data_IF_103767474973
#
_entry.id   IF_103767474973
#
_cell.length_a   1.000
_cell.length_b   1.000
_cell.length_c   1.000
_cell.angle_alpha   90.00
_cell.angle_beta   90.00
_cell.angle_gamma   90.00
#
_symmetry.space_group_name_H-M   'P 1'
#
loop_
_entity.id
_entity.type
_entity.pdbx_description
1 polymer ?
#
# COMPACT_ATOMS: atom_id res chain seq x y z
N UNK A 1 6.40 -8.42 10.35
CA UNK A 1 6.69 -7.74 11.15
C UNK A 1 8.07 -8.62 10.85
N UNK A 2 8.86 -7.42 11.30
CA UNK A 2 10.76 -7.78 11.15
C UNK A 2 11.11 -7.71 12.62
N UNK A 3 11.53 -8.64 13.26
CA UNK A 3 12.21 -8.71 14.33
C UNK A 3 13.62 -8.62 14.58
N UNK A 4 14.63 -7.77 15.32
CA UNK A 4 16.55 -7.98 15.24
C UNK A 4 16.31 -7.52 16.77
N UNK A 5 17.08 -8.75 17.08
CA UNK A 5 18.23 -8.91 18.18
C UNK A 5 18.79 -7.92 18.44
N UNK A 6 19.62 -7.15 19.41
CA UNK A 6 20.48 -6.81 19.84
C UNK A 6 21.06 -6.86 21.19
N UNK A 7 22.43 -7.11 21.08
CA UNK A 7 23.30 -7.57 22.38
C UNK A 7 23.14 -6.91 23.48
N UNK A 8 23.37 -5.89 23.42
CA UNK A 8 22.99 -4.32 23.94
C UNK A 8 22.84 -3.03 23.62
N UNK A 9 22.98 -1.92 24.06
CA UNK A 9 22.60 -0.49 23.81
C UNK A 9 23.41 -0.37 22.98
N UNK A 10 24.32 -0.45 22.87
CA UNK A 10 25.64 0.27 21.60
C UNK A 10 25.17 -0.52 19.96
N UNK A 11 24.80 -1.98 20.39
CA UNK A 11 24.37 -2.53 19.13
C UNK A 11 23.27 -1.98 18.63
N UNK A 12 22.17 -1.58 19.73
CA UNK A 12 20.77 -1.23 19.05
C UNK A 12 21.22 0.25 18.41
N UNK A 13 22.36 1.26 19.60
CA UNK A 13 22.42 2.20 18.88
C UNK A 13 22.83 2.20 17.12
N UNK A 14 23.74 1.55 17.26
CA UNK A 14 24.42 1.33 15.81
C UNK A 14 23.66 0.59 14.26
N UNK A 15 22.68 -0.26 15.15
CA UNK A 15 21.68 -1.00 13.79
C UNK A 15 20.33 0.52 13.85
N UNK A 16 19.87 1.12 14.79
CA UNK A 16 19.43 2.48 14.35
C UNK A 16 20.05 3.23 13.68
N UNK A 17 21.79 3.73 13.50
CA UNK A 17 22.07 4.40 12.96
C UNK A 17 21.93 3.73 11.09
N UNK A 18 22.11 2.52 11.35
CA UNK A 18 22.48 1.70 9.94
C UNK A 18 20.99 1.99 9.10
N UNK A 19 20.10 1.78 10.20
CA UNK A 19 18.64 1.88 9.20
C UNK A 19 18.40 3.42 8.87
N UNK A 20 18.74 4.46 9.83
CA UNK A 20 18.72 5.55 9.37
C UNK A 20 19.10 5.91 8.37
N UNK A 21 20.70 5.88 8.34
CA UNK A 21 21.34 6.14 7.06
C UNK A 21 20.51 5.45 5.96
N UNK A 22 20.14 4.41 5.45
CA UNK A 22 19.42 3.93 4.52
C UNK A 22 18.04 4.35 4.27
N UNK A 23 17.74 4.57 4.98
CA UNK A 23 16.22 5.31 4.76
C UNK A 23 16.45 6.91 4.72
N UNK A 24 16.76 7.51 4.97
CA UNK A 24 17.64 9.34 4.70
C UNK A 24 18.63 9.61 3.39
N UNK A 25 19.20 8.95 3.38
CA UNK A 25 20.56 8.76 2.59
C UNK A 25 20.26 8.26 1.20
N UNK A 26 20.44 6.79 1.34
CA UNK A 26 20.04 5.77 0.28
C UNK A 26 18.92 5.97 -0.45
N UNK A 27 17.51 6.18 0.13
CA UNK A 27 16.51 5.76 -0.19
C UNK A 27 15.71 7.40 -0.64
N UNK A 28 16.62 8.41 -0.37
CA UNK A 28 16.06 9.53 -0.39
C UNK A 28 14.75 10.26 0.56
N UNK A 29 14.10 9.77 1.31
CA UNK A 29 13.15 9.64 2.21
C UNK A 29 13.44 11.00 3.01
N UNK A 30 12.72 11.67 2.46
CA UNK A 30 11.95 13.04 2.89
C UNK A 30 11.80 13.14 4.50
N UNK A 31 13.02 13.69 5.43
CA UNK A 31 12.70 13.65 7.01
C UNK A 31 11.82 14.89 7.48
N UNK A 32 10.48 14.50 7.99
CA UNK A 32 9.73 15.92 8.65
C UNK A 32 9.83 15.84 10.09
N UNK A 33 10.51 16.67 10.43
CA UNK A 33 10.50 17.10 11.90
C UNK A 33 9.88 17.55 12.84
N UNK A 34 8.32 17.74 11.69
CA UNK A 34 7.41 17.75 12.86
C UNK A 34 6.36 16.80 12.53
N UNK A 35 5.87 16.13 13.98
CA UNK A 35 5.57 14.52 14.42
C UNK A 35 3.95 15.66 14.54
N UNK A 36 3.40 15.79 13.36
CA UNK A 36 1.91 15.99 13.50
C UNK A 36 1.12 14.37 13.32
N UNK A 37 0.73 13.83 14.01
CA UNK A 37 0.12 12.73 13.74
C UNK A 37 -0.16 11.89 12.53
N UNK A 38 0.29 10.59 12.54
CA UNK A 38 0.80 9.72 11.23
C UNK A 38 -0.60 9.54 10.60
N UNK A 39 -0.57 10.62 10.20
CA UNK A 39 -1.75 10.19 9.05
C UNK A 39 -1.14 9.84 7.57
N UNK A 40 -1.07 8.73 7.38
CA UNK A 40 -0.90 8.62 5.82
C UNK A 40 -1.05 9.48 4.83
N UNK A 41 0.62 9.29 3.56
CA UNK A 41 0.12 10.42 2.85
C UNK A 41 -0.83 9.95 1.95
N UNK A 42 -1.29 10.80 1.07
CA UNK A 42 -2.80 10.54 0.15
C UNK A 42 -2.42 8.99 -0.39
N UNK A 43 -1.57 9.04 -1.10
CA UNK A 43 -1.03 7.67 -1.92
C UNK A 43 -1.19 6.43 -1.06
N UNK A 44 -1.02 6.52 0.58
CA UNK A 44 -0.30 5.26 0.82
C UNK A 44 -2.50 4.94 1.45
N UNK A 45 -3.00 6.06 1.72
CA UNK A 45 -4.30 6.51 1.94
C UNK A 45 -5.05 6.04 0.91
N UNK A 46 -4.93 6.12 -0.38
CA UNK A 46 -5.48 5.05 -1.29
C UNK A 46 -5.08 3.87 -1.87
N UNK A 47 -3.56 3.83 -1.91
CA UNK A 47 -3.17 2.17 -1.50
C UNK A 47 -4.32 1.35 -0.26
N UNK A 48 -3.92 2.17 0.57
CA UNK A 48 -4.54 1.48 1.73
C UNK A 48 -6.53 0.61 1.26
N UNK A 49 -6.58 1.74 0.62
CA UNK A 49 -8.42 1.41 0.70
C UNK A 49 -8.70 1.02 -0.76
N UNK A 50 -7.63 0.56 -1.72
CA UNK A 50 -8.18 -0.32 -3.06
C UNK A 50 -7.21 -1.80 -2.05
N UNK A 51 -6.49 -1.77 -1.02
CA UNK A 51 -5.67 -2.71 -0.55
C UNK A 51 -6.80 -3.78 0.77
N UNK A 52 -7.88 -2.78 0.50
CA UNK A 52 -8.77 -3.33 1.81
C UNK A 52 -9.71 -4.42 1.18
N UNK A 53 -9.94 -4.54 0.16
CA UNK A 53 -10.96 -5.78 -0.80
C UNK A 53 -9.93 -6.63 -0.39
N UNK A 54 -10.60 -8.05 -0.16
CA UNK A 54 -10.44 -9.10 0.08
C UNK A 54 -9.66 -9.72 -1.34
N UNK A 55 -8.14 -10.28 -1.34
CA UNK A 55 -7.54 -10.87 -2.45
C UNK A 55 -6.76 -9.86 -3.39
N UNK A 56 -6.56 -8.42 -2.55
CA UNK A 56 -5.91 -7.29 -2.90
C UNK A 56 -4.87 -7.02 -2.09
N UNK A 57 -3.74 -7.84 -2.33
CA UNK A 57 -2.23 -7.49 -1.59
C UNK A 57 -2.12 -5.74 -2.24
N UNK A 58 -0.68 -5.36 -1.73
CA UNK A 58 -0.70 -4.41 -1.46
C UNK A 58 0.02 -3.89 -3.34
N UNK A 59 1.00 -4.94 -3.36
CA UNK A 59 1.62 -5.05 -5.19
C UNK A 59 0.21 -4.63 -6.09
N UNK A 60 -0.89 -5.24 -5.86
CA UNK A 60 -1.99 -5.52 -6.96
C UNK A 60 -3.05 -4.05 -6.98
N UNK A 61 -3.05 -3.58 -5.59
CA UNK A 61 -3.20 -2.04 -5.27
C UNK A 61 -2.59 -0.95 -6.05
N UNK A 62 -1.34 -1.09 -6.07
CA UNK A 62 -0.42 -0.16 -6.59
C UNK A 62 -0.38 -0.27 -8.00
N UNK A 63 -0.37 -1.59 -8.55
CA UNK A 63 -0.84 -1.54 -9.73
C UNK A 63 -1.66 -1.22 -10.50
N UNK A 64 -3.28 -1.41 -9.78
CA UNK A 64 -4.66 -0.81 -10.39
C UNK A 64 -4.08 0.74 -10.50
N UNK A 65 -3.80 1.78 -9.20
CA UNK A 65 -3.62 2.78 -8.80
C UNK A 65 -2.90 3.55 -9.64
N UNK A 66 -1.64 2.72 -10.48
CA UNK A 66 -1.18 2.98 -11.19
C UNK A 66 -1.35 2.60 -12.90
N UNK A 67 -2.54 2.07 -12.75
CA UNK A 67 -2.87 2.34 -14.34
C UNK A 67 -4.14 2.83 -14.45
N UNK A 68 -5.34 2.98 -13.40
CA UNK A 68 -6.51 3.69 -13.90
C UNK A 68 -5.94 5.31 -12.70
N UNK A 69 -5.13 5.54 -12.19
CA UNK A 69 -4.68 6.66 -11.68
C UNK A 69 -5.59 6.99 -10.56
N UNK A 70 -6.54 6.99 -9.80
CA UNK A 70 -7.52 6.98 -8.95
C UNK A 70 -7.85 5.94 -8.40
N UNK A 71 -8.50 6.08 -6.93
CA UNK A 71 -9.40 4.90 -6.72
C UNK A 71 -10.71 4.68 -6.90
N UNK A 72 -11.31 5.90 -6.98
CA UNK A 72 -12.62 6.43 -8.29
C UNK A 72 -12.26 5.45 -9.32
N UNK A 73 -11.31 5.44 -9.83
CA UNK A 73 -11.54 5.41 -11.38
C UNK A 73 -11.39 3.65 -11.31
N UNK A 74 -10.33 2.98 -10.02
CA UNK A 74 -10.52 1.39 -10.01
C UNK A 74 -11.90 1.09 -9.25
N UNK A 75 -12.70 2.06 -8.83
CA UNK A 75 -14.08 0.81 -8.27
C UNK A 75 -14.71 2.05 -9.65
N UNK A 76 -14.83 2.18 -10.66
CA UNK A 76 -15.45 2.06 -12.16
C UNK A 76 -15.01 0.97 -12.74
N UNK A 77 -14.31 1.09 -12.58
CA UNK A 77 -13.66 0.02 -13.93
C UNK A 77 -14.35 -1.19 -14.32
N UNK A 78 -14.38 -2.12 -15.63
CA UNK A 78 -15.38 -3.20 -15.95
C UNK A 78 -13.93 -3.92 -15.54
N UNK A 79 -14.92 -5.53 -15.07
CA UNK A 79 -14.42 -6.44 -15.30
C UNK A 79 -13.44 -6.74 -16.35
N UNK A 80 -13.64 -6.80 -17.48
CA UNK A 80 -12.64 -6.64 -18.20
C UNK A 80 -11.66 -5.71 -19.00
N UNK A 81 -11.79 -4.67 -18.25
CA UNK A 81 -10.72 -3.41 -17.84
C UNK A 81 -9.66 -4.10 -16.58
N UNK A 82 -10.50 -4.52 -15.41
CA UNK A 82 -9.41 -5.12 -14.58
C UNK A 82 -8.57 -6.38 -15.01
N UNK A 83 -9.10 -7.03 -15.69
CA UNK A 83 -7.80 -8.14 -16.51
C UNK A 83 -6.81 -7.86 -17.24
N UNK A 84 -7.12 -6.37 -17.46
CA UNK A 84 -5.58 -5.62 -18.47
C UNK A 84 -4.39 -5.31 -17.70
N UNK A 85 -4.72 -5.15 -16.26
CA UNK A 85 -4.05 -5.17 -15.17
C UNK A 85 -2.72 -5.99 -14.34
N UNK A 86 -1.65 -5.94 -14.34
CA UNK A 86 -0.57 -6.47 -14.12
C UNK A 86 -0.76 -7.01 -12.68
N UNK A 87 -0.84 -8.43 -12.64
CA UNK A 87 -0.99 -8.82 -11.19
C UNK A 87 -2.73 -9.19 -10.61
N UNK A 88 -3.76 -8.77 -11.53
CA UNK A 88 -5.18 -9.18 -11.51
C UNK A 88 -5.54 -10.23 -12.39
N UNK A 89 -6.38 -10.93 -11.71
CA UNK A 89 -6.54 -12.39 -12.44
C UNK A 89 -8.17 -12.18 -12.31
N UNK A 90 -9.03 -13.28 -12.82
CA UNK A 90 -10.26 -13.20 -12.96
C UNK A 90 -11.41 -13.69 -11.49
N UNK A 91 -10.43 -13.59 -10.40
CA UNK A 91 -10.46 -14.16 -8.91
C UNK A 91 -10.64 -12.43 -8.59
N UNK A 92 -9.80 -11.79 -8.59
CA UNK A 92 -9.35 -10.83 -7.61
C UNK A 92 -10.38 -9.85 -8.76
N UNK A 93 -10.68 -9.43 -9.99
CA UNK A 93 -11.48 -8.98 -10.67
C UNK A 93 -12.78 -8.88 -10.30
N UNK A 94 -13.70 -10.14 -10.31
CA UNK A 94 -14.27 -10.94 -9.80
C UNK A 94 -14.87 -10.07 -8.34
N UNK A 95 -13.99 -10.35 -7.68
CA UNK A 95 -14.20 -9.79 -6.05
C UNK A 95 -14.68 -8.12 -6.15
N UNK A 96 -13.85 -7.84 -7.02
CA UNK A 96 -13.53 -6.24 -6.83
C UNK A 96 -15.09 -5.63 -7.03
N UNK A 97 -15.74 -6.19 -8.59
CA UNK A 97 -16.73 -5.71 -8.77
C UNK A 97 -17.98 -5.88 -8.13
N UNK A 98 -17.66 -7.40 -7.43
CA UNK A 98 -18.53 -8.12 -6.14
C UNK A 98 -18.81 -7.25 -4.96
N UNK A 99 -17.47 -5.94 -4.79
CA UNK A 99 -17.58 -5.28 -3.60
C UNK A 99 -18.10 -4.21 -3.85
N UNK A 100 -17.98 -3.71 -5.18
CA UNK A 100 -18.42 -2.29 -5.46
C UNK A 100 -19.53 -2.02 -5.82
N UNK A 101 -20.27 -2.93 -6.29
CA UNK A 101 -21.66 -2.73 -7.08
C UNK A 101 -22.65 -3.77 -6.10
N UNK A 102 -22.42 -4.61 -5.51
CA UNK A 102 -22.87 -5.34 -4.36
C UNK A 102 -23.98 -4.31 -3.20
N UNK A 103 -25.71 -4.36 -3.67
CA UNK A 103 -26.05 -3.33 -2.44
C UNK A 103 -25.63 -4.17 -0.95
N UNK A 104 -25.81 -3.04 -0.26
CA UNK A 104 -25.34 -3.28 1.27
C UNK A 104 -25.98 -3.74 1.90
N UNK A 105 -25.93 -5.22 2.48
CA UNK A 105 -26.86 -5.68 3.67
C UNK A 105 -26.35 -5.88 5.18
N UNK A 106 -26.95 -5.15 5.74
CA UNK A 106 -27.11 -5.04 7.38
C UNK A 106 -28.16 -5.58 7.59
#
# INVERSE_FOLDING_TARGET
MSIFYTRDAEDTASLLKVIAKREQIDEKREVNAHGKKSSRLLSEQQEYVVSAISEIGPKAARSLLKHFGSVEAVMKADYDELLNVKLIGPKTAARIREVVESEYKA
#
